data_IF_276652201199
#
_entry.id   IF_276652201199
#
_cell.length_a   1.000
_cell.length_b   1.000
_cell.length_c   1.000
_cell.angle_alpha   90.00
_cell.angle_beta   90.00
_cell.angle_gamma   90.00
#
_symmetry.space_group_name_H-M   'P 1'
#
loop_
_entity.id
_entity.type
_entity.pdbx_description
1 polymer ?
#
# COMPACT_ATOMS: atom_id res chain seq x y z
N UNK A 1 18.92 25.80 -24.33
CA UNK A 1 18.53 25.12 -23.27
C UNK A 1 18.69 25.28 -21.75
N UNK A 2 17.49 25.60 -21.37
CA UNK A 2 17.00 25.72 -19.70
C UNK A 2 17.27 24.55 -18.95
N UNK A 3 19.06 24.77 -18.03
CA UNK A 3 19.28 23.39 -17.34
C UNK A 3 17.96 23.77 -16.36
N UNK A 4 17.48 22.63 -16.82
CA UNK A 4 16.63 22.05 -14.95
C UNK A 4 17.19 21.67 -13.94
N UNK A 5 17.16 22.75 -12.95
CA UNK A 5 18.02 22.60 -11.83
C UNK A 5 17.07 21.17 -11.03
N UNK A 6 17.90 20.61 -10.14
CA UNK A 6 17.33 19.58 -9.22
C UNK A 6 16.51 20.09 -8.06
N UNK A 7 16.37 21.02 -8.21
CA UNK A 7 15.43 21.73 -7.30
C UNK A 7 14.14 22.19 -7.76
N UNK A 8 14.28 22.58 -9.31
CA UNK A 8 12.80 22.98 -10.12
C UNK A 8 12.24 21.16 -10.30
N UNK A 9 13.23 20.17 -10.26
CA UNK A 9 12.69 18.56 -10.75
C UNK A 9 12.02 18.18 -9.46
N UNK A 10 12.23 18.49 -8.08
CA UNK A 10 11.62 18.96 -7.06
C UNK A 10 10.76 18.94 -6.68
N UNK A 11 10.39 20.63 -7.44
CA UNK A 11 9.15 21.28 -7.29
C UNK A 11 7.95 20.65 -8.36
N UNK A 12 8.75 20.58 -9.77
CA UNK A 12 7.61 20.12 -10.64
C UNK A 12 7.09 18.47 -10.02
N UNK A 13 8.25 17.63 -9.31
CA UNK A 13 7.56 16.42 -8.72
C UNK A 13 6.28 16.70 -7.48
N UNK A 14 6.79 17.63 -6.38
CA UNK A 14 6.19 17.82 -5.54
C UNK A 14 4.14 18.56 -6.10
N UNK A 15 4.53 19.04 -7.15
CA UNK A 15 3.05 19.67 -8.29
C UNK A 15 2.19 18.72 -8.77
N UNK A 16 2.98 17.59 -9.44
CA UNK A 16 2.57 16.66 -10.26
C UNK A 16 1.69 15.44 -9.14
N UNK A 17 2.81 15.59 -7.72
CA UNK A 17 2.22 14.09 -6.99
C UNK A 17 1.83 14.75 -5.56
N UNK A 18 0.99 15.60 -5.10
CA UNK A 18 0.91 16.58 -4.34
C UNK A 18 1.78 17.17 -3.07
N UNK A 19 1.65 17.51 -1.95
CA UNK A 19 2.49 17.59 -0.76
C UNK A 19 2.88 16.86 0.20
N UNK A 20 2.26 15.21 -0.30
CA UNK A 20 2.49 14.27 0.29
C UNK A 20 3.55 13.50 0.81
N UNK A 21 4.55 13.78 1.88
CA UNK A 21 5.66 13.21 1.67
C UNK A 21 5.75 11.52 2.14
N UNK A 22 6.41 10.94 0.56
CA UNK A 22 6.26 9.94 0.85
C UNK A 22 7.64 8.64 1.17
N UNK A 23 8.87 10.15 1.42
CA UNK A 23 9.88 9.84 2.02
C UNK A 23 10.35 8.65 2.98
N UNK A 24 9.27 8.52 3.85
CA UNK A 24 9.59 7.06 4.90
C UNK A 24 9.41 6.06 4.18
N UNK A 25 8.40 5.94 3.27
CA UNK A 25 8.12 4.51 2.33
C UNK A 25 9.68 4.31 1.55
N UNK A 26 10.30 5.24 0.66
CA UNK A 26 11.15 5.17 -0.20
C UNK A 26 12.34 4.82 1.02
N UNK A 27 12.73 5.21 1.91
CA UNK A 27 14.29 4.94 2.94
C UNK A 27 14.03 3.43 2.97
N UNK A 28 12.49 3.18 3.68
CA UNK A 28 12.85 1.96 4.21
C UNK A 28 12.37 1.03 3.10
N UNK A 29 12.16 0.88 2.11
CA UNK A 29 11.87 -0.16 0.84
C UNK A 29 13.09 0.12 0.25
N UNK A 30 14.09 1.62 -0.24
CA UNK A 30 15.38 1.13 -0.36
C UNK A 30 16.57 0.07 0.30
N UNK A 31 16.25 0.27 1.72
CA UNK A 31 16.72 -0.59 2.37
C UNK A 31 16.35 -2.59 2.18
N UNK A 32 14.91 -2.82 2.15
CA UNK A 32 14.02 -4.21 2.39
C UNK A 32 13.18 -4.38 1.89
N UNK A 33 12.85 -3.48 -0.05
CA UNK A 33 12.29 -4.00 -0.68
C UNK A 33 12.86 -5.72 -1.60
N UNK A 34 14.06 -5.72 -1.61
CA UNK A 34 15.06 -7.28 -2.02
C UNK A 34 14.18 -8.20 -1.27
N UNK A 35 14.58 -8.07 -0.17
CA UNK A 35 14.29 -9.09 1.47
C UNK A 35 12.71 -9.56 1.39
N UNK A 36 11.86 -8.74 1.12
CA UNK A 36 10.59 -8.60 1.19
C UNK A 36 10.22 -9.53 -0.09
N UNK A 37 10.58 -8.58 -1.54
CA UNK A 37 10.20 -9.69 -2.62
C UNK A 37 10.79 -11.36 -2.74
N UNK A 38 12.11 -11.28 -2.25
CA UNK A 38 12.64 -12.38 -2.30
C UNK A 38 11.84 -13.86 -1.02
N UNK A 39 11.49 -13.09 -0.09
CA UNK A 39 10.47 -13.87 1.30
C UNK A 39 9.14 -13.95 0.39
N UNK A 40 8.39 -13.33 -0.18
CA UNK A 40 7.17 -13.29 -1.12
C UNK A 40 7.33 -14.14 -2.36
N UNK A 41 8.81 -14.47 -2.84
CA UNK A 41 8.52 -15.36 -3.78
C UNK A 41 8.67 -16.84 -3.27
N UNK A 42 9.37 -16.84 -2.33
CA UNK A 42 9.31 -18.36 -1.54
C UNK A 42 8.25 -18.58 -1.06
N UNK A 43 7.10 -17.92 -1.18
CA UNK A 43 5.86 -17.81 0.03
C UNK A 43 5.96 -17.54 1.02
N UNK A 44 6.95 -17.28 2.02
CA UNK A 44 6.63 -17.16 3.28
C UNK A 44 7.74 -15.86 3.80
N UNK A 45 6.75 -15.07 4.68
CA UNK A 45 7.11 -13.97 5.54
C UNK A 45 8.38 -14.44 6.14
N UNK A 46 9.25 -14.47 6.47
CA UNK A 46 10.48 -14.22 7.47
C UNK A 46 10.91 -13.09 8.39
N UNK A 47 10.64 -11.74 7.65
CA UNK A 47 11.44 -10.83 8.30
C UNK A 47 10.33 -9.33 8.68
N UNK A 48 10.86 -8.73 9.14
CA UNK A 48 10.17 -7.66 10.02
C UNK A 48 9.87 -6.08 8.61
N UNK A 49 8.70 -6.28 7.59
CA UNK A 49 8.78 -5.02 6.53
C UNK A 49 7.23 -4.29 6.46
N UNK A 50 6.35 -5.50 6.80
CA UNK A 50 5.23 -5.09 6.60
C UNK A 50 3.85 -3.76 6.16
N UNK A 51 4.89 -3.07 7.65
CA UNK A 51 4.14 -1.27 7.26
C UNK A 51 4.40 -0.66 6.28
N UNK A 52 5.39 -1.10 5.61
CA UNK A 52 5.74 0.05 4.87
C UNK A 52 6.10 -0.78 3.31
N UNK A 53 6.08 -1.95 3.09
CA UNK A 53 5.47 -3.02 1.67
C UNK A 53 4.15 -3.13 1.74
N UNK A 54 3.08 -3.16 2.61
CA UNK A 54 1.85 -3.29 2.17
C UNK A 54 0.88 -2.50 3.59
N UNK A 55 1.23 -1.09 3.19
CA UNK A 55 0.70 0.08 4.13
C UNK A 55 -0.65 0.29 4.39
N UNK A 56 -1.09 0.56 5.48
CA UNK A 56 -2.56 0.47 5.82
C UNK A 56 -2.57 2.10 5.80
N UNK A 57 -3.91 2.16 5.88
CA UNK A 57 -4.78 3.25 6.84
C UNK A 57 -4.13 3.84 7.93
N UNK A 58 -4.19 5.07 8.19
CA UNK A 58 -3.99 5.72 9.75
C UNK A 58 -5.20 5.01 11.00
N UNK A 59 -4.71 4.92 11.89
CA UNK A 59 -5.55 4.62 12.79
C UNK A 59 -6.05 3.29 12.86
N UNK A 60 -5.72 2.29 12.30
CA UNK A 60 -5.76 1.01 12.78
C UNK A 60 -4.42 0.41 13.19
N UNK A 61 -3.09 0.37 13.21
CA UNK A 61 -2.04 0.04 13.83
C UNK A 61 -2.61 0.84 15.30
N UNK A 62 -1.66 0.55 16.25
CA UNK A 62 -1.65 1.24 17.43
C UNK A 62 -0.49 1.13 18.14
N UNK A 63 0.79 0.68 17.28
CA UNK A 63 2.38 1.25 17.74
C UNK A 63 2.64 2.66 16.96
N UNK A 64 3.62 2.69 17.22
CA UNK A 64 4.54 4.14 16.55
C UNK A 64 4.96 3.81 15.63
N UNK A 65 5.49 2.47 15.32
CA UNK A 65 5.87 2.01 14.07
C UNK A 65 4.68 1.83 12.84
N UNK A 66 3.54 1.44 13.45
CA UNK A 66 2.32 1.33 12.57
C UNK A 66 1.77 2.77 12.32
N UNK A 67 1.74 3.78 13.55
CA UNK A 67 1.05 5.45 12.89
C UNK A 67 2.56 5.74 12.21
N UNK A 68 3.71 5.72 12.14
CA UNK A 68 4.38 6.43 11.44
C UNK A 68 4.37 5.92 9.70
N UNK A 69 4.39 4.64 9.65
CA UNK A 69 3.93 4.41 8.48
C UNK A 69 2.51 4.13 7.88
N UNK A 70 1.45 4.68 8.74
CA UNK A 70 0.09 4.68 7.99
C UNK A 70 0.20 5.68 7.24
N UNK A 71 -0.89 5.25 5.89
CA UNK A 71 -1.33 6.09 4.87
C UNK A 71 -2.24 7.25 5.61
N UNK A 72 -2.67 8.44 5.13
CA UNK A 72 -3.03 9.58 5.98
C UNK A 72 -4.52 9.44 5.77
N UNK A 73 -5.07 9.34 4.34
CA UNK A 73 -6.19 9.44 3.65
C UNK A 73 -5.93 9.10 2.42
N UNK A 74 -7.07 8.62 2.12
CA UNK A 74 -7.22 8.00 0.20
C UNK A 74 -6.75 9.02 -0.90
N UNK A 75 -6.47 10.59 -0.60
CA UNK A 75 -5.51 11.49 -1.21
C UNK A 75 -4.07 10.65 -1.30
N UNK A 76 -3.58 10.41 0.33
CA UNK A 76 -2.35 9.73 0.12
C UNK A 76 -2.04 8.52 -0.69
N UNK A 77 -3.05 7.46 -0.61
CA UNK A 77 -3.25 6.64 -0.90
C UNK A 77 -3.42 6.50 -2.57
N UNK A 78 -3.48 7.82 -3.07
CA UNK A 78 -3.38 8.46 -4.43
C UNK A 78 -1.97 8.42 -5.05
N UNK A 79 -1.46 9.46 -4.46
CA UNK A 79 -0.51 9.92 -4.09
C UNK A 79 1.22 8.73 -4.43
N UNK A 80 0.49 7.81 -3.49
CA UNK A 80 1.75 6.54 -3.03
C UNK A 80 1.22 5.60 -4.73
N UNK A 81 0.10 5.57 -5.24
CA UNK A 81 0.22 4.44 -6.45
C UNK A 81 0.64 5.96 -7.79
N UNK A 82 0.65 7.06 -7.12
CA UNK A 82 1.18 8.31 -8.33
C UNK A 82 3.21 7.96 -8.65
N UNK A 83 3.21 7.56 -7.44
CA UNK A 83 4.96 7.66 -7.47
C UNK A 83 5.27 6.38 -7.89
N UNK A 84 6.05 6.60 -9.13
CA UNK A 84 6.50 5.57 -10.12
C UNK A 84 6.87 4.40 -9.51
N UNK A 85 7.99 4.87 -8.49
CA UNK A 85 8.70 3.55 -7.27
C UNK A 85 7.87 2.90 -6.82
N UNK A 86 7.03 3.60 -5.94
CA UNK A 86 6.01 2.74 -4.44
C UNK A 86 4.74 2.37 -5.57
N UNK A 87 4.29 2.79 -6.52
CA UNK A 87 3.76 2.07 -7.24
C UNK A 87 3.57 0.64 -7.84
N UNK A 88 5.00 0.75 -8.58
CA UNK A 88 5.50 -0.31 -8.97
C UNK A 88 6.28 -1.40 -7.93
N UNK A 89 6.90 -1.16 -6.89
CA UNK A 89 7.43 -1.99 -5.85
C UNK A 89 5.65 -2.34 -5.42
N UNK A 90 4.66 -2.12 -4.99
CA UNK A 90 3.63 -2.30 -4.19
C UNK A 90 3.21 -3.22 -5.27
N UNK A 91 3.14 -3.19 -6.67
CA UNK A 91 1.82 -3.86 -7.50
C UNK A 91 3.04 -5.28 -7.99
N UNK A 92 3.96 -5.25 -8.19
CA UNK A 92 5.28 -6.05 -8.32
C UNK A 92 5.43 -7.24 -7.43
N UNK A 93 5.03 -7.09 -6.13
CA UNK A 93 5.12 -7.60 -5.04
C UNK A 93 3.89 -8.43 -4.70
N UNK A 94 3.09 -7.81 -4.86
CA UNK A 94 1.54 -8.38 -5.26
C UNK A 94 1.06 -9.28 -6.10
N UNK A 95 1.81 -9.34 -7.10
CA UNK A 95 1.91 -10.19 -8.67
C UNK A 95 2.79 -11.15 -7.96
N UNK A 96 4.01 -11.06 -7.42
CA UNK A 96 4.53 -12.13 -6.87
C UNK A 96 4.23 -12.49 -5.96
N UNK A 97 3.23 -12.40 -4.74
CA UNK A 97 2.73 -12.45 -3.58
C UNK A 97 1.39 -13.91 -4.53
N UNK A 98 0.66 -13.28 -5.37
CA UNK A 98 -0.28 -14.31 -6.14
C UNK A 98 0.03 -15.41 -6.57
N UNK A 99 1.16 -15.26 -7.59
CA UNK A 99 2.30 -16.64 -8.13
C UNK A 99 2.69 -17.35 -7.18
N UNK A 100 2.86 -17.06 -5.91
CA UNK A 100 3.90 -18.29 -5.21
C UNK A 100 3.03 -18.39 -4.13
N UNK A 101 1.72 -17.90 -3.56
CA UNK A 101 0.58 -18.88 -3.02
C UNK A 101 0.11 -20.02 -3.58
N UNK A 102 -0.08 -20.21 -4.53
CA UNK A 102 0.13 -21.81 -4.69
C UNK A 102 -1.57 -22.12 -4.06
N UNK A 103 -1.52 -23.03 -3.17
CA UNK A 103 -2.39 -23.72 -2.41
C UNK A 103 -2.56 -22.71 -0.76
N UNK A 104 -1.65 -22.33 -0.67
CA UNK A 104 -1.33 -21.17 0.68
C UNK A 104 -2.13 -20.58 1.28
N UNK A 105 -2.52 -20.11 1.99
CA UNK A 105 -3.63 -19.08 2.86
C UNK A 105 -2.69 -17.78 2.77
N UNK A 106 -2.89 -16.86 2.78
CA UNK A 106 -2.65 -15.82 3.54
C UNK A 106 -1.54 -15.66 5.59
N UNK A 107 -2.41 -16.10 5.69
CA UNK A 107 -2.06 -16.65 7.32
C UNK A 107 -1.01 -17.43 6.87
N UNK A 108 -1.01 -18.69 6.30
CA UNK A 108 0.23 -19.68 6.01
C UNK A 108 1.91 -18.94 5.54
N UNK A 109 1.73 -17.27 4.84
CA UNK A 109 2.78 -17.32 3.92
C UNK A 109 3.17 -15.81 5.06
N UNK A 110 2.27 -14.93 5.79
CA UNK A 110 2.42 -13.53 6.35
C UNK A 110 2.58 -14.06 8.02
N UNK A 111 1.42 -14.65 8.44
CA UNK A 111 0.73 -15.27 9.81
C UNK A 111 -0.43 -13.98 9.99
N UNK A 112 -0.94 -14.75 11.05
CA UNK A 112 -2.56 -14.15 10.99
C UNK A 112 -2.63 -12.60 11.35
N UNK A 113 -1.48 -12.08 12.03
CA UNK A 113 -1.13 -10.63 12.15
C UNK A 113 -0.90 -10.17 10.96
N UNK A 114 -0.02 -10.24 9.58
CA UNK A 114 0.12 -9.53 8.93
C UNK A 114 -0.85 -10.40 7.64
N UNK A 115 -1.46 -11.37 7.93
CA UNK A 115 -2.87 -10.94 7.05
C UNK A 115 -3.65 -10.55 7.18
N UNK A 116 -4.24 -9.81 8.31
CA UNK A 116 -5.19 -9.16 8.40
C UNK A 116 -4.74 -7.95 7.92
N UNK A 117 -3.22 -7.22 7.59
CA UNK A 117 -2.61 -5.70 7.38
C UNK A 117 -2.36 -5.65 6.05
N UNK A 118 -2.80 -7.21 5.19
CA UNK A 118 -2.73 -7.32 3.83
C UNK A 118 -4.12 -6.99 3.56
N UNK A 119 -5.13 -7.77 4.13
CA UNK A 119 -6.12 -7.43 4.02
C UNK A 119 -6.58 -6.12 3.84
N UNK A 120 -6.62 -4.99 5.22
CA UNK A 120 -6.30 -3.55 5.42
C UNK A 120 -5.87 -2.85 4.23
N UNK A 121 -4.55 -3.29 3.73
CA UNK A 121 -3.90 -2.40 2.31
C UNK A 121 -4.45 -2.85 1.32
N UNK A 122 -4.90 -3.98 0.73
CA UNK A 122 -5.52 -3.82 -0.36
C UNK A 122 -7.00 -3.52 -0.78
N UNK A 123 -8.00 -3.32 0.44
CA UNK A 123 -8.86 -2.50 0.53
C UNK A 123 -8.82 -1.35 0.36
N UNK A 124 -7.74 -0.76 1.03
CA UNK A 124 -7.26 0.77 0.86
C UNK A 124 -7.15 0.93 -0.87
N UNK A 125 -5.72 0.37 -1.24
CA UNK A 125 -5.71 0.51 -2.51
C UNK A 125 -6.56 0.34 -3.87
N UNK A 126 -7.64 -0.56 -3.55
CA UNK A 126 -8.04 -1.30 -4.52
C UNK A 126 -9.43 0.44 -4.56
N UNK A 127 -9.22 1.33 -3.69
CA UNK A 127 -10.57 1.81 -3.65
C UNK A 127 -10.13 3.18 -3.96
N UNK A 128 -8.65 3.26 -4.89
CA UNK A 128 -8.36 4.32 -5.40
C UNK A 128 -8.66 4.14 -6.93
N UNK A 129 -9.23 5.33 -7.28
CA UNK A 129 -9.47 5.28 -8.80
C UNK A 129 -8.33 5.20 -9.93
N UNK A 130 -8.61 4.17 -10.83
CA UNK A 130 -7.66 3.24 -11.76
C UNK A 130 -6.72 2.22 -10.83
N UNK A 131 -7.02 1.87 -9.74
CA UNK A 131 -6.03 1.22 -9.28
C UNK A 131 -6.01 -0.02 -9.92
N UNK A 132 -4.63 -0.82 -9.74
CA UNK A 132 -4.45 -2.11 -10.78
C UNK A 132 -5.02 -3.44 -10.04
N UNK A 133 -5.63 -3.66 -11.26
CA UNK A 133 -6.57 -5.32 -10.80
C UNK A 133 -6.25 -5.95 -9.80
N UNK A 134 -4.96 -6.41 -9.34
CA UNK A 134 -3.81 -7.35 -8.99
C UNK A 134 -4.79 -6.88 -7.34
N UNK A 135 -4.70 -5.70 -6.71
CA UNK A 135 -5.24 -5.38 -5.50
C UNK A 135 -6.79 -6.62 -4.93
N UNK A 136 -8.16 -6.30 -5.94
CA UNK A 136 -8.84 -7.15 -5.95
C UNK A 136 -9.08 -8.58 -6.12
N UNK A 137 -8.06 -8.88 -7.34
CA UNK A 137 -7.31 -10.06 -7.37
C UNK A 137 -7.04 -10.81 -6.18
N UNK A 138 -6.17 -10.45 -5.35
CA UNK A 138 -5.38 -10.71 -3.93
C UNK A 138 -7.01 -10.85 -3.22
N UNK A 139 -7.06 -9.98 -3.26
CA UNK A 139 -8.68 -9.73 -2.07
C UNK A 139 -9.74 -11.11 -2.42
N UNK A 140 -9.67 -11.37 -3.49
CA UNK A 140 -10.71 -12.63 -4.13
C UNK A 140 -9.36 -13.80 -4.05
N UNK A 141 -8.40 -13.89 -4.00
CA UNK A 141 -7.80 -14.82 -3.68
C UNK A 141 -7.65 -15.69 -2.28
N UNK A 142 -7.41 -14.33 -1.59
CA UNK A 142 -6.98 -15.03 0.15
C UNK A 142 -8.73 -14.51 1.00
N UNK A 143 -9.02 -13.44 0.65
CA UNK A 143 -10.32 -12.87 1.28
C UNK A 143 -12.02 -13.13 1.11
N UNK A 144 -11.72 -14.03 -0.20
CA UNK A 144 -12.97 -13.98 -0.88
C UNK A 144 -14.10 -13.00 -1.33
N UNK A 145 -13.45 -12.06 -1.61
CA UNK A 145 -13.56 -10.78 -1.97
C UNK A 145 -13.58 -9.62 -0.71
N UNK A 146 -13.47 -10.24 0.15
CA UNK A 146 -14.85 -9.32 1.76
C UNK A 146 -13.45 -8.20 1.98
N UNK A 147 -13.90 -6.80 1.40
CA UNK A 147 -13.05 -5.61 1.78
C UNK A 147 -12.84 -5.78 3.89
N UNK A 148 -12.60 -4.95 4.13
CA UNK A 148 -11.82 -4.37 5.00
C UNK A 148 -12.96 -3.55 5.66
N UNK A 149 -13.66 -3.59 6.64
CA UNK A 149 -15.02 -2.31 7.08
C UNK A 149 -14.28 -1.24 8.30
N UNK A 150 -13.20 -1.77 8.94
CA UNK A 150 -12.28 -0.64 9.27
C UNK A 150 -12.10 -0.10 8.28
N UNK A 151 -11.11 -0.16 7.50
CA UNK A 151 -10.54 0.25 6.44
C UNK A 151 -11.73 1.78 5.63
N UNK A 152 -12.32 0.66 5.10
CA UNK A 152 -13.43 1.36 4.53
C UNK A 152 -14.15 2.31 5.26
N UNK A 153 -14.45 2.71 6.34
CA UNK A 153 -14.75 3.66 7.74
C UNK A 153 -14.13 4.52 7.77
N UNK A 154 -12.93 4.33 7.41
CA UNK A 154 -11.48 5.50 7.87
C UNK A 154 -11.12 6.13 6.29
N UNK A 155 -11.52 5.34 5.43
CA UNK A 155 -11.44 5.96 3.78
C UNK A 155 -12.46 6.72 3.32
N UNK A 156 -13.71 6.44 3.84
CA UNK A 156 -14.71 7.27 3.95
C UNK A 156 -14.64 8.88 3.74
N UNK A 157 -14.38 9.45 2.59
CA UNK A 157 -14.65 10.83 3.12
C UNK A 157 -16.24 10.77 2.60
N UNK A 158 -16.94 11.54 3.32
CA UNK A 158 -18.67 11.76 3.30
C UNK A 158 -19.01 11.59 1.51
N UNK A 159 -19.21 11.19 1.37
CA UNK A 159 -20.24 11.27 -0.48
C UNK A 159 -21.11 12.34 -0.02
N UNK A 160 -20.82 13.57 -1.34
CA UNK A 160 -21.57 14.54 -1.47
C UNK A 160 -23.03 14.44 -1.54
N UNK A 161 -23.85 12.98 -1.26
CA UNK A 161 -24.83 13.28 -1.18
C UNK A 161 -25.79 13.24 0.61
N UNK A 162 -24.52 12.72 1.34
CA UNK A 162 -24.74 13.04 3.19
C UNK A 162 -24.46 14.50 3.74
N UNK A 163 -23.55 15.10 2.51
CA UNK A 163 -23.75 16.56 3.23
C UNK A 163 -24.69 17.50 2.49
N UNK A 164 -25.98 17.54 2.23
CA UNK A 164 -27.41 17.69 1.71
C UNK A 164 -28.13 17.13 2.53
N UNK A 165 -28.18 16.28 3.78
CA UNK A 165 -29.38 16.17 4.51
C UNK A 165 -29.54 17.42 5.74
#
# INVERSE_FOLDING_TARGET
MTKITRFNLLKIFAMAYGNNDLTRFLDAQNKLYLTAFSEMKKGKKETHWMWFIFPQIKGLGKSSIADYYAIADINEARAYLQHPILARHLIEISKQLLLSAKNKSAETILGDLDARKLRSCLTLFSQVENADPIFTELLNRFFSGQLDPLTLSLTNVMSPIEMSA
#
